data_IF_759835483771
#
_entry.id   IF_759835483771
#
_cell.length_a   1.000
_cell.length_b   1.000
_cell.length_c   1.000
_cell.angle_alpha   90.00
_cell.angle_beta   90.00
_cell.angle_gamma   90.00
#
_symmetry.space_group_name_H-M   'P 1'
#
loop_
_entity.id
_entity.type
_entity.pdbx_description
1 polymer ?
#
# COMPACT_ATOMS: atom_id res chain seq x y z
N UNK A 1 -14.13 -39.64 -41.06
CA UNK A 1 -13.85 -40.68 -40.61
C UNK A 1 -15.14 -41.57 -40.40
N UNK A 2 -16.32 -40.89 -39.97
CA UNK A 2 -17.80 -41.79 -39.74
C UNK A 2 -18.13 -42.66 -40.92
N UNK A 3 -18.07 -42.14 -42.24
CA UNK A 3 -18.25 -42.77 -43.16
C UNK A 3 -17.62 -44.00 -43.46
N UNK A 4 -16.51 -44.01 -43.67
CA UNK A 4 -15.37 -45.17 -43.35
C UNK A 4 -15.49 -45.79 -42.77
N UNK A 5 -15.51 -45.76 -41.24
CA UNK A 5 -15.99 -46.89 -40.59
C UNK A 5 -17.53 -47.76 -40.88
N UNK A 6 -18.46 -46.87 -40.97
CA UNK A 6 -19.91 -47.40 -41.39
C UNK A 6 -19.95 -48.07 -42.74
N UNK A 7 -19.51 -47.98 -43.87
CA UNK A 7 -19.18 -48.91 -44.86
C UNK A 7 -18.47 -49.95 -44.66
N UNK A 8 -17.17 -50.11 -44.39
CA UNK A 8 -16.57 -51.34 -43.66
C UNK A 8 -17.90 -52.38 -42.42
N UNK A 9 -18.11 -51.30 -41.73
CA UNK A 9 -19.39 -52.40 -41.12
C UNK A 9 -20.06 -53.16 -41.75
N UNK A 10 -20.59 -52.03 -42.63
CA UNK A 10 -22.06 -52.62 -43.40
C UNK A 10 -21.75 -53.90 -44.52
N UNK A 11 -20.85 -53.87 -45.11
CA UNK A 11 -19.53 -54.61 -45.41
C UNK A 11 -19.57 -56.10 -44.86
N UNK A 12 -18.91 -55.90 -43.71
CA UNK A 12 -18.43 -57.48 -42.65
C UNK A 12 -20.02 -58.14 -42.31
N UNK A 13 -21.08 -57.56 -42.61
CA UNK A 13 -22.61 -57.85 -41.33
C UNK A 13 -22.71 -58.34 -42.99
N UNK A 14 -22.64 -57.96 -44.13
CA UNK A 14 -23.32 -58.56 -45.21
C UNK A 14 -22.51 -59.95 -45.82
N UNK A 15 -21.18 -59.90 -45.19
CA UNK A 15 -20.44 -61.36 -45.22
C UNK A 15 -20.53 -62.19 -44.17
N UNK A 16 -21.63 -62.40 -43.18
CA UNK A 16 -21.63 -63.23 -42.05
C UNK A 16 -20.25 -62.91 -41.34
N UNK A 17 -19.33 -62.09 -40.77
CA UNK A 17 -18.41 -61.94 -40.51
C UNK A 17 -18.61 -61.18 -38.75
N UNK A 18 -19.23 -61.96 -38.08
CA UNK A 18 -20.26 -60.77 -37.29
C UNK A 18 -19.53 -60.96 -35.89
N UNK A 19 -18.03 -62.04 -35.98
CA UNK A 19 -17.02 -61.43 -35.06
C UNK A 19 -16.05 -60.20 -35.34
N UNK A 20 -15.88 -60.02 -36.64
CA UNK A 20 -14.92 -58.97 -37.11
C UNK A 20 -15.63 -57.74 -37.30
N UNK A 21 -16.80 -57.28 -37.33
CA UNK A 21 -18.09 -56.56 -37.28
C UNK A 21 -17.87 -55.95 -35.51
N UNK A 22 -18.11 -57.10 -34.43
CA UNK A 22 -18.08 -56.48 -33.19
C UNK A 22 -16.47 -56.06 -32.97
N UNK A 23 -15.49 -56.77 -33.35
CA UNK A 23 -14.20 -56.29 -32.89
C UNK A 23 -13.69 -54.63 -33.66
N UNK A 24 -14.61 -54.32 -34.61
CA UNK A 24 -14.48 -52.93 -35.58
C UNK A 24 -15.35 -51.82 -34.67
N UNK A 25 -16.22 -52.38 -34.46
CA UNK A 25 -17.61 -51.90 -33.47
C UNK A 25 -16.97 -51.31 -32.42
N UNK A 26 -16.30 -52.15 -31.74
CA UNK A 26 -15.65 -51.81 -30.55
C UNK A 26 -14.24 -50.81 -30.38
N UNK A 27 -13.57 -51.07 -31.69
CA UNK A 27 -12.47 -50.29 -32.00
C UNK A 27 -13.04 -48.74 -32.14
N UNK A 28 -13.97 -48.44 -32.88
CA UNK A 28 -14.75 -47.62 -32.82
C UNK A 28 -15.53 -46.62 -31.83
N UNK A 29 -15.88 -47.23 -30.79
CA UNK A 29 -16.02 -46.92 -29.20
C UNK A 29 -15.44 -46.57 -28.79
N UNK A 30 -14.39 -47.32 -28.48
CA UNK A 30 -12.71 -46.66 -27.71
C UNK A 30 -12.82 -45.57 -28.18
N UNK A 31 -12.07 -45.46 -30.01
CA UNK A 31 -11.59 -44.44 -30.04
C UNK A 31 -12.26 -43.04 -30.09
N UNK A 32 -13.66 -43.28 -29.79
CA UNK A 32 -14.66 -42.16 -29.52
C UNK A 32 -13.86 -41.66 -28.10
N UNK A 33 -14.50 -42.88 -27.01
CA UNK A 33 -14.21 -42.46 -25.50
C UNK A 33 -12.59 -41.65 -25.48
N UNK A 34 -11.62 -41.93 -26.12
CA UNK A 34 -10.56 -41.43 -26.24
C UNK A 34 -10.67 -40.12 -26.66
N UNK A 35 -11.24 -39.57 -27.60
CA UNK A 35 -11.58 -38.52 -28.35
C UNK A 35 -12.03 -37.90 -27.30
N UNK A 36 -13.03 -38.13 -26.47
CA UNK A 36 -13.72 -37.82 -25.41
C UNK A 36 -13.56 -36.68 -24.21
N UNK A 37 -12.74 -38.15 -23.58
CA UNK A 37 -11.64 -38.26 -22.89
C UNK A 37 -10.30 -36.84 -22.83
N UNK A 38 -9.95 -37.21 -23.67
CA UNK A 38 -8.74 -36.00 -24.73
C UNK A 38 -9.37 -34.91 -24.61
N UNK A 39 -10.78 -34.44 -25.06
CA UNK A 39 -11.60 -32.89 -25.35
C UNK A 39 -12.12 -32.39 -23.79
N UNK A 40 -12.41 -33.44 -23.14
CA UNK A 40 -12.53 -32.96 -21.39
C UNK A 40 -11.01 -32.70 -20.43
N UNK A 41 -10.31 -33.62 -21.18
CA UNK A 41 -8.41 -33.18 -20.47
C UNK A 41 -8.02 -31.69 -20.49
N UNK A 42 -8.01 -31.38 -22.16
CA UNK A 42 -8.12 -30.33 -22.31
C UNK A 42 -8.54 -29.01 -22.29
N UNK A 43 -9.98 -29.05 -21.94
CA UNK A 43 -11.66 -28.18 -21.51
C UNK A 43 -10.92 -27.99 -20.02
N UNK A 44 -10.64 -28.77 -19.12
CA UNK A 44 -10.64 -28.77 -17.85
C UNK A 44 -8.65 -28.42 -17.69
N UNK A 45 -7.72 -28.57 -18.43
CA UNK A 45 -6.82 -27.94 -18.38
C UNK A 45 -6.86 -26.39 -18.54
N UNK A 46 -7.41 -26.03 -19.63
CA UNK A 46 -7.78 -24.59 -20.22
C UNK A 46 -8.49 -23.89 -18.98
N UNK A 47 -9.45 -24.02 -18.26
CA UNK A 47 -10.15 -23.35 -17.33
C UNK A 47 -8.97 -23.30 -16.08
N UNK A 48 -8.35 -24.73 -15.67
CA UNK A 48 -7.31 -24.76 -14.73
C UNK A 48 -6.44 -23.08 -14.72
N UNK A 49 -6.40 -23.35 -15.91
CA UNK A 49 -5.01 -22.29 -16.45
C UNK A 49 -5.59 -20.77 -16.11
N UNK A 50 -7.17 -20.66 -16.19
CA UNK A 50 -7.69 -19.72 -16.46
C UNK A 50 -8.19 -19.13 -14.44
N UNK A 51 -8.76 -20.26 -14.19
CA UNK A 51 -8.71 -19.74 -12.55
C UNK A 51 -7.14 -19.38 -11.96
N UNK A 52 -6.21 -20.27 -12.59
CA UNK A 52 -5.21 -20.12 -11.97
C UNK A 52 -4.32 -18.52 -12.29
N UNK A 53 -4.45 -17.84 -13.48
CA UNK A 53 -4.36 -16.86 -13.87
C UNK A 53 -5.21 -16.01 -12.70
N UNK A 54 -6.41 -16.22 -12.77
CA UNK A 54 -7.06 -15.28 -11.68
C UNK A 54 -6.69 -15.61 -10.72
N UNK A 55 -6.33 -15.87 -9.89
CA UNK A 55 -5.76 -16.29 -8.77
C UNK A 55 -4.72 -15.37 -8.77
N UNK A 56 -3.74 -15.44 -9.18
CA UNK A 56 -2.68 -14.72 -9.58
C UNK A 56 -2.37 -13.31 -9.48
N UNK A 57 -3.54 -12.51 -9.97
CA UNK A 57 -3.96 -11.38 -10.15
C UNK A 57 -4.83 -11.13 -8.77
N UNK A 58 -5.35 -11.68 -8.43
CA UNK A 58 -5.74 -11.54 -7.00
C UNK A 58 -5.03 -11.25 -5.52
N UNK A 59 -4.15 -12.60 -6.15
CA UNK A 59 -2.65 -12.35 -4.97
C UNK A 59 -1.44 -10.73 -5.28
N UNK A 60 -1.81 -10.48 -6.65
CA UNK A 60 -1.16 -9.38 -6.58
C UNK A 60 -1.74 -8.02 -6.05
N UNK A 61 -2.81 -8.01 -6.35
CA UNK A 61 -3.75 -6.56 -5.58
C UNK A 61 -3.86 -7.24 -4.06
N UNK A 62 -4.21 -8.54 -3.48
CA UNK A 62 -3.55 -8.50 -1.99
C UNK A 62 -1.75 -8.49 -1.17
N UNK A 63 -0.87 -8.40 -1.97
CA UNK A 63 0.44 -8.02 -2.18
C UNK A 63 0.56 -6.23 -2.27
N UNK A 64 -0.36 -6.21 -2.40
CA UNK A 64 -0.12 -4.69 -2.70
C UNK A 64 -0.63 -3.59 -1.63
N UNK A 65 -1.56 -4.44 -1.42
CA UNK A 65 -2.93 -3.74 -0.41
C UNK A 65 -2.35 -4.03 1.18
N UNK A 66 -1.66 -5.04 1.01
CA UNK A 66 -0.84 -5.64 2.56
C UNK A 66 0.57 -4.65 2.89
N UNK A 67 1.09 -4.45 1.91
CA UNK A 67 2.61 -3.51 1.58
C UNK A 67 2.07 -2.41 1.84
N UNK A 68 0.95 -1.57 1.40
CA UNK A 68 0.15 -0.46 1.52
C UNK A 68 -0.30 -0.23 3.61
N UNK A 69 -0.80 -1.15 3.40
CA UNK A 69 -0.87 -1.48 5.47
C UNK A 69 0.32 -1.25 6.00
N UNK A 70 1.03 -2.15 5.80
CA UNK A 70 2.25 -2.34 6.29
C UNK A 70 3.07 -0.85 6.55
N UNK A 71 3.23 -0.23 5.41
CA UNK A 71 3.70 1.33 4.79
C UNK A 71 2.55 2.25 6.11
N UNK A 72 1.67 1.97 5.81
CA UNK A 72 0.80 3.00 6.87
C UNK A 72 0.80 2.98 8.24
N UNK A 73 0.89 1.67 8.62
CA UNK A 73 0.84 1.24 10.21
C UNK A 73 2.05 1.30 10.67
N UNK A 74 3.34 1.80 9.45
CA UNK A 74 4.60 2.14 10.41
C UNK A 74 4.50 3.72 10.48
N UNK A 75 4.02 4.48 9.15
CA UNK A 75 3.88 5.87 9.34
C UNK A 75 3.26 6.54 10.77
N UNK A 76 1.62 5.36 10.99
CA UNK A 76 1.07 5.54 12.00
C UNK A 76 1.92 5.06 13.48
N UNK A 77 2.66 4.31 13.86
CA UNK A 77 3.70 3.69 14.20
C UNK A 77 4.78 5.00 15.17
N UNK A 78 5.39 6.00 14.15
CA UNK A 78 6.03 6.65 14.35
C UNK A 78 5.95 7.59 14.64
N UNK A 79 4.12 8.28 14.23
CA UNK A 79 3.78 9.48 14.89
C UNK A 79 3.32 9.30 16.62
N UNK A 80 2.71 7.46 16.73
CA UNK A 80 2.55 7.56 18.06
C UNK A 80 3.96 7.48 18.98
N UNK A 81 5.11 7.02 18.59
CA UNK A 81 6.49 7.06 19.59
C UNK A 81 7.16 8.30 19.75
N UNK A 82 6.71 9.42 18.85
CA UNK A 82 7.07 11.03 18.59
C UNK A 82 5.89 11.55 19.65
N UNK A 83 4.46 10.92 19.60
CA UNK A 83 3.65 11.48 21.26
C UNK A 83 3.94 11.10 22.47
N UNK A 84 4.36 9.56 22.50
CA UNK A 84 5.51 8.95 23.80
C UNK A 84 6.19 9.47 24.14
N UNK A 85 7.08 9.91 23.20
CA UNK A 85 8.62 10.92 23.95
C UNK A 85 8.35 11.94 24.09
N UNK A 86 7.37 12.54 23.50
CA UNK A 86 7.17 14.13 23.68
C UNK A 86 6.07 14.76 25.16
N UNK A 87 5.60 13.37 25.68
CA UNK A 87 4.55 13.40 27.20
C UNK A 87 5.85 13.73 28.45
N UNK A 88 6.36 12.89 28.58
CA UNK A 88 7.60 13.47 29.72
C UNK A 88 7.90 14.86 29.40
N UNK A 89 8.45 15.03 28.06
CA UNK A 89 8.93 16.57 27.73
C UNK A 89 8.13 17.78 28.58
N UNK A 90 6.80 17.43 28.19
CA UNK A 90 5.30 18.22 28.40
C UNK A 90 5.60 18.43 29.72
N UNK A 91 5.38 17.89 30.50
CA UNK A 91 5.33 17.53 31.64
C UNK A 91 6.58 17.72 32.76
N UNK A 92 7.79 17.46 32.32
CA UNK A 92 8.52 18.40 32.79
C UNK A 92 9.49 19.99 32.29
N UNK A 93 8.40 20.48 31.48
CA UNK A 93 8.62 21.78 30.86
C UNK A 93 8.28 23.03 32.09
N UNK A 94 9.55 24.04 32.48
CA UNK A 94 9.49 24.65 33.09
C UNK A 94 8.82 25.81 32.75
N UNK A 95 7.90 26.49 33.88
CA UNK A 95 7.24 28.23 33.92
C UNK A 95 7.49 28.90 32.63
N UNK A 96 8.62 29.25 32.78
CA UNK A 96 9.24 30.12 32.31
C UNK A 96 9.67 29.44 30.53
N UNK A 97 9.69 28.57 29.82
CA UNK A 97 9.78 28.10 29.18
C UNK A 97 8.15 27.90 28.28
N UNK A 98 7.17 27.94 28.78
CA UNK A 98 5.90 27.49 28.11
C UNK A 98 5.83 28.68 26.97
N UNK A 99 5.81 28.53 25.59
CA UNK A 99 5.65 28.77 24.92
C UNK A 99 4.39 28.50 23.65
N UNK A 100 3.97 28.86 22.60
CA UNK A 100 3.32 28.69 21.54
C UNK A 100 3.35 26.69 20.84
N UNK A 101 4.48 26.75 20.91
CA UNK A 101 5.03 24.93 21.01
C UNK A 101 5.04 24.53 21.82
N UNK A 102 4.88 24.59 23.09
CA UNK A 102 4.77 23.83 24.07
C UNK A 102 3.03 23.08 23.96
N UNK A 103 2.06 23.95 23.77
CA UNK A 103 1.24 24.52 23.84
C UNK A 103 0.46 23.11 22.33
N UNK A 104 0.99 23.79 21.14
CA UNK A 104 0.99 22.58 20.04
C UNK A 104 1.17 21.10 20.16
N UNK A 105 2.46 20.82 20.93
CA UNK A 105 2.80 19.90 21.62
C UNK A 105 1.78 19.26 22.32
N UNK A 106 0.94 19.71 22.99
CA UNK A 106 0.37 18.99 24.48
C UNK A 106 -0.61 18.60 23.32
N UNK A 107 -1.18 19.37 22.37
CA UNK A 107 -2.33 18.94 21.66
C UNK A 107 -2.29 17.84 20.53
N UNK A 108 -1.07 18.10 20.15
CA UNK A 108 -0.74 16.56 19.32
C UNK A 108 -0.53 15.68 19.56
N UNK A 109 0.12 15.97 21.16
CA UNK A 109 0.05 14.36 22.29
C UNK A 109 -1.38 14.57 22.92
N UNK A 110 -2.21 14.79 22.73
CA UNK A 110 -3.81 14.58 23.23
C UNK A 110 -4.31 14.21 22.06
N UNK A 111 -3.91 14.62 20.80
CA UNK A 111 -5.23 14.01 19.63
C UNK A 111 -5.21 12.24 19.22
N UNK A 112 -6.51 11.93 19.11
CA UNK A 112 -6.29 10.88 18.65
C UNK A 112 -5.59 10.75 16.92
N UNK A 113 -4.93 9.39 17.30
CA UNK A 113 -4.59 9.15 15.78
C UNK A 113 -5.96 9.13 14.05
N UNK A 114 -5.69 9.41 12.76
CA UNK A 114 -6.69 9.39 12.32
C UNK A 114 -6.72 8.07 11.75
N UNK A 115 -8.24 7.09 11.82
CA UNK A 115 -8.16 5.57 11.75
C UNK A 115 -7.70 5.59 10.36
N UNK A 116 -7.22 4.30 9.94
CA UNK A 116 -6.67 3.70 8.53
C UNK A 116 -7.37 2.81 8.57
N UNK A 117 -7.91 2.89 7.40
CA UNK A 117 -8.85 1.69 6.37
C UNK A 117 -8.06 0.72 5.87
N UNK A 118 -7.64 -0.61 6.01
CA UNK A 118 -7.25 -1.32 5.01
C UNK A 118 -8.26 -1.89 3.50
N UNK A 119 -7.65 -1.96 2.80
CA UNK A 119 -8.60 -2.26 0.98
C UNK A 119 -8.20 -4.10 1.52
N UNK A 120 -7.42 -4.90 2.47
CA UNK A 120 -6.67 -6.38 2.32
C UNK A 120 -8.35 -6.79 2.42
N UNK A 121 -9.16 -6.53 3.49
CA UNK A 121 -10.95 -7.26 3.49
C UNK A 121 -11.22 -7.45 1.87
N UNK A 122 -11.08 -6.40 1.02
CA UNK A 122 -12.46 -5.81 -0.24
C UNK A 122 -11.59 -6.93 -1.21
N UNK A 123 -10.07 -6.99 -1.18
CA UNK A 123 -9.57 -8.20 -2.05
C UNK A 123 -9.72 -9.39 -1.00
N UNK A 124 -9.82 -9.77 -0.14
CA UNK A 124 -9.78 -10.99 0.21
C UNK A 124 -10.64 -11.67 0.21
N UNK A 125 -12.08 -10.99 0.25
CA UNK A 125 -13.50 -11.52 0.13
C UNK A 125 -13.81 -12.15 -1.43
N UNK A 126 -12.76 -11.31 -2.01
CA UNK A 126 -13.17 -11.85 -4.06
C UNK A 126 -12.46 -12.83 -4.14
N UNK A 127 -11.55 -13.04 -3.01
CA UNK A 127 -10.20 -14.10 -3.42
C UNK A 127 -10.89 -15.72 -3.90
N UNK A 128 -10.23 -16.29 -4.75
CA UNK A 128 -11.07 -17.83 -4.99
C UNK A 128 -9.69 -18.63 -5.08
N UNK A 129 -10.18 -19.06 -3.92
CA UNK A 129 -8.35 -19.99 -3.99
C UNK A 129 -9.25 -21.58 -4.54
N UNK A 130 -8.39 -22.32 -5.18
CA UNK A 130 -8.57 -23.82 -5.54
C UNK A 130 -8.35 -24.44 -4.06
N UNK A 131 -9.39 -25.37 -3.46
CA UNK A 131 -9.18 -26.01 -2.61
C UNK A 131 -8.40 -27.39 -2.70
N UNK A 132 -8.20 -27.75 -3.89
CA UNK A 132 -6.87 -29.02 -3.46
C UNK A 132 -5.40 -28.55 -4.09
N UNK A 133 -5.42 -27.09 -4.33
CA UNK A 133 -4.06 -26.36 -4.21
C UNK A 133 -3.50 -26.04 -2.78
N UNK A 134 -2.70 -26.80 -2.39
CA UNK A 134 -2.02 -26.62 -0.88
C UNK A 134 -1.63 -25.39 -0.56
N UNK A 135 -0.66 -24.57 -1.48
CA UNK A 135 -0.14 -23.39 -1.51
C UNK A 135 -1.49 -22.24 -1.41
N UNK A 136 -2.31 -21.98 -2.37
CA UNK A 136 -3.45 -21.59 -2.16
C UNK A 136 -4.56 -21.43 -1.01
N UNK A 137 -4.62 -22.54 -0.66
CA UNK A 137 -5.14 -22.44 0.80
C UNK A 137 -4.67 -22.15 1.74
N UNK A 138 -3.34 -22.62 1.86
CA UNK A 138 -2.29 -21.78 2.97
C UNK A 138 -2.43 -20.17 2.65
N UNK A 139 -2.15 -19.91 2.05
CA UNK A 139 -1.84 -18.22 1.70
C UNK A 139 -3.45 -17.87 2.23
N UNK A 140 -4.39 -18.33 1.79
CA UNK A 140 -5.68 -17.71 2.33
C UNK A 140 -5.84 -17.94 3.55
N UNK A 141 -5.47 -18.80 4.14
CA UNK A 141 -5.90 -18.88 6.08
C UNK A 141 -4.98 -17.61 6.52
N UNK A 142 -3.60 -17.63 5.53
CA UNK A 142 -2.59 -16.78 6.55
C UNK A 142 -2.75 -15.41 6.65
N UNK A 143 -3.09 -15.10 4.76
CA UNK A 143 -4.09 -13.84 4.98
C UNK A 143 -5.34 -13.66 5.95
N UNK A 144 -5.98 -13.90 5.76
CA UNK A 144 -7.24 -14.07 6.78
C UNK A 144 -7.03 -14.22 8.33
N UNK A 145 -6.31 -14.49 8.87
CA UNK A 145 -5.74 -14.63 10.38
C UNK A 145 -5.20 -12.92 10.28
N UNK A 146 -4.21 -12.82 9.40
CA UNK A 146 -3.84 -10.90 9.57
C UNK A 146 -4.58 -10.17 9.41
N UNK A 147 -5.84 -10.13 8.21
CA UNK A 147 -7.25 -9.65 8.44
C UNK A 147 -8.07 -9.54 9.91
N UNK A 148 -8.13 -10.66 10.57
CA UNK A 148 -8.87 -10.73 11.35
C UNK A 148 -7.84 -9.48 12.34
N UNK A 149 -6.47 -9.50 12.57
CA UNK A 149 -5.78 -8.81 13.27
C UNK A 149 -5.76 -7.49 12.91
N UNK A 150 -6.58 -6.94 12.36
CA UNK A 150 -6.78 -5.51 11.48
C UNK A 150 -7.75 -5.05 11.92
N UNK A 151 -8.34 -5.71 12.74
CA UNK A 151 -9.81 -5.72 13.44
C UNK A 151 -9.19 -4.29 14.56
N UNK A 152 -9.89 -3.14 15.06
CA UNK A 152 -9.49 -2.58 16.27
C UNK A 152 -10.19 -2.68 17.01
N UNK A 153 -9.95 -3.35 18.16
CA UNK A 153 -10.78 -3.19 19.78
C UNK A 153 -10.36 -1.97 20.20
N UNK A 154 -11.34 -0.56 19.78
CA UNK A 154 -11.00 0.66 20.44
C UNK A 154 -11.03 0.59 21.74
N UNK A 155 -10.07 0.85 22.62
CA UNK A 155 -10.28 1.27 23.94
C UNK A 155 -10.59 2.64 23.79
N UNK A 156 -12.01 2.86 24.21
CA UNK A 156 -12.26 4.37 23.80
C UNK A 156 -11.93 5.40 24.59
N UNK A 157 -10.31 5.97 23.90
CA UNK A 157 -10.08 7.12 23.97
C UNK A 157 -10.71 8.41 24.32
N UNK A 158 -11.51 8.83 25.29
CA UNK A 158 -11.79 10.18 25.85
C UNK A 158 -10.44 10.78 25.35
N UNK A 159 -10.27 11.96 24.70
CA UNK A 159 -9.22 12.96 24.71
C UNK A 159 -9.59 13.71 25.39
N UNK A 160 -9.21 13.40 26.84
CA UNK A 160 -9.51 14.25 28.36
C UNK A 160 -8.65 15.01 28.14
N UNK A 161 -7.44 15.04 28.09
CA UNK A 161 -6.53 15.93 28.33
C UNK A 161 -6.73 17.37 26.66
N UNK A 162 -7.02 16.57 26.12
CA UNK A 162 -7.53 17.66 25.10
C UNK A 162 -8.88 18.48 25.38
N UNK A 163 -9.47 17.72 25.92
CA UNK A 163 -10.84 18.26 26.02
C UNK A 163 -10.56 19.13 27.35
N UNK A 164 -9.69 19.04 28.01
CA UNK A 164 -9.70 20.02 29.55
C UNK A 164 -8.79 21.13 29.00
N UNK A 165 -8.06 21.17 27.89
CA UNK A 165 -7.12 22.47 27.15
C UNK A 165 -8.26 23.56 26.78
N UNK A 166 -9.51 22.95 26.19
CA UNK A 166 -10.30 23.25 25.86
C UNK A 166 -10.85 23.85 26.39
N UNK A 167 -11.63 23.26 27.53
CA UNK A 167 -12.65 23.84 29.04
C UNK A 167 -11.74 25.11 29.62
N UNK A 168 -10.59 25.09 29.49
CA UNK A 168 -9.84 26.09 30.11
C UNK A 168 -9.49 27.41 29.46
N UNK A 169 -10.23 27.56 28.36
CA UNK A 169 -10.17 28.12 27.01
C UNK A 169 -8.99 28.19 26.26
N UNK A 170 -8.20 27.27 26.20
CA UNK A 170 -6.75 27.31 25.27
C UNK A 170 -7.46 26.95 24.36
N UNK A 171 -7.49 28.03 22.54
CA UNK A 171 -7.84 27.14 21.54
C UNK A 171 -7.26 26.55 20.48
N UNK A 172 -7.81 25.55 20.42
CA UNK A 172 -7.26 24.86 19.23
C UNK A 172 -6.57 25.38 17.98
N UNK A 173 -5.37 26.04 17.87
CA UNK A 173 -4.51 25.86 16.61
C UNK A 173 -5.03 24.48 15.57
N UNK A 174 -5.21 24.59 14.61
CA UNK A 174 -4.78 23.13 13.50
C UNK A 174 -3.68 23.30 13.61
N UNK A 175 -2.51 22.59 14.08
CA UNK A 175 -1.18 22.48 13.93
C UNK A 175 -0.76 21.99 12.55
N UNK A 176 -0.07 23.03 11.89
CA UNK A 176 0.08 22.39 10.34
C UNK A 176 1.43 21.66 10.65
N UNK A 177 1.02 20.60 11.05
CA UNK A 177 2.66 19.18 10.69
C UNK A 177 2.47 18.87 9.14
N UNK A 178 3.63 19.75 8.80
CA UNK A 178 3.74 19.39 7.60
C UNK A 178 4.21 17.68 7.33
N UNK A 179 5.02 17.17 6.69
CA UNK A 179 5.69 15.98 6.81
C UNK A 179 7.36 15.57 8.02
N UNK A 180 7.20 17.26 8.34
CA UNK A 180 8.19 17.04 9.51
C UNK A 180 7.82 17.03 10.94
N UNK A 181 8.31 16.28 12.01
CA UNK A 181 8.11 16.10 13.02
C UNK A 181 8.29 17.81 13.71
N UNK A 182 8.71 19.07 12.85
CA UNK A 182 9.01 20.21 13.56
C UNK A 182 7.53 20.76 13.28
N UNK A 183 7.58 21.79 14.27
CA UNK A 183 6.14 22.39 14.50
C UNK A 183 6.19 23.56 14.10
N UNK A 184 6.14 23.82 12.63
CA UNK A 184 5.84 25.49 12.08
C UNK A 184 4.95 26.12 12.31
N UNK A 185 5.50 27.10 13.27
CA UNK A 185 4.85 27.91 14.02
C UNK A 185 4.43 29.22 12.70
N UNK A 186 3.12 29.21 11.77
CA UNK A 186 2.11 30.37 11.04
C UNK A 186 2.24 31.49 11.66
N UNK A 187 2.06 31.42 12.95
CA UNK A 187 1.44 33.02 13.84
C UNK A 187 1.69 32.52 15.12
N UNK A 188 2.91 33.41 15.25
CA UNK A 188 3.02 33.14 16.91
C UNK A 188 1.82 34.32 17.88
N UNK A 189 0.99 34.89 17.01
CA UNK A 189 0.13 35.81 17.42
C UNK A 189 -1.10 35.11 17.39
N UNK A 190 -1.20 33.64 17.68
CA UNK A 190 -2.49 32.73 17.96
C UNK A 190 -2.68 32.29 19.57
N UNK A 191 -1.38 32.68 20.10
CA UNK A 191 -1.22 32.68 21.89
C UNK A 191 -0.86 33.74 22.18
N UNK A 192 -1.99 33.95 23.53
CA UNK A 192 -1.57 35.22 24.17
C UNK A 192 -0.96 34.82 25.54
N UNK A 193 -0.92 35.65 26.40
CA UNK A 193 0.18 35.16 28.00
C UNK A 193 -1.08 34.60 28.76
N UNK A 194 -2.28 35.13 28.38
CA UNK A 194 -3.30 34.51 29.04
C UNK A 194 -3.45 32.88 29.01
N UNK A 195 -3.22 32.14 27.32
CA UNK A 195 -2.88 31.35 27.32
C UNK A 195 -2.21 30.38 28.09
N UNK A 196 -1.03 31.24 27.96
CA UNK A 196 0.34 30.36 28.46
C UNK A 196 0.30 30.37 29.99
N UNK A 197 -0.45 31.25 30.75
CA UNK A 197 -0.66 31.23 32.18
C UNK A 197 -1.69 29.90 32.28
N UNK A 198 -2.90 29.92 31.38
CA UNK A 198 -3.79 29.36 31.84
C UNK A 198 -3.44 27.39 31.46
N UNK A 199 -2.36 27.55 30.51
CA UNK A 199 -1.51 26.17 30.41
C UNK A 199 -0.73 25.60 31.46
N UNK A 200 0.16 26.76 32.13
CA UNK A 200 0.90 26.65 33.24
C UNK A 200 -0.16 25.93 34.06
N UNK A 201 -1.09 26.64 33.89
CA UNK A 201 -2.26 26.31 35.32
C UNK A 201 -2.26 24.49 35.43
N UNK A 202 -2.81 24.37 34.51
CA UNK A 202 -3.20 23.15 33.60
C UNK A 202 -2.19 22.00 33.88
N UNK A 203 -1.38 22.74 33.15
CA UNK A 203 0.35 21.59 33.66
C UNK A 203 0.47 21.37 34.79
N UNK A 204 0.37 22.07 36.11
CA UNK A 204 0.48 21.90 37.62
C UNK A 204 -0.70 21.10 37.93
N UNK A 205 -1.67 21.15 37.19
CA UNK A 205 -2.72 20.34 37.99
C UNK A 205 -2.56 18.96 37.98
N UNK A 206 -3.07 17.55 39.55
CA UNK A 206 -2.33 16.46 39.53
C UNK A 206 -3.47 15.49 38.51
N UNK A 207 -4.79 16.00 38.02
CA UNK A 207 -5.62 15.82 37.18
C UNK A 207 -5.05 15.25 36.10
N UNK A 208 -4.60 16.93 35.65
CA UNK A 208 -4.17 16.88 34.27
C UNK A 208 -2.86 16.15 33.70
N UNK A 209 -2.15 15.86 34.74
CA UNK A 209 -0.76 15.00 34.78
C UNK A 209 -1.28 13.40 35.00
N UNK A 210 -2.18 13.22 35.66
CA UNK A 210 -2.86 12.19 35.38
C UNK A 210 -3.22 11.14 33.93
N UNK A 211 -4.02 12.21 33.77
CA UNK A 211 -4.65 11.86 32.05
C UNK A 211 -2.96 11.78 31.11
N UNK A 212 -2.42 12.94 31.22
CA UNK A 212 -1.34 12.45 30.40
C UNK A 212 -0.62 11.10 30.85
N UNK A 213 -0.45 11.23 31.35
CA UNK A 213 0.31 9.41 32.05
C UNK A 213 -0.09 8.63 31.39
N UNK A 214 -2.20 8.57 31.66
CA UNK A 214 -2.67 7.81 31.20
C UNK A 214 -2.25 7.35 29.63
N UNK A 215 -2.82 8.62 28.63
CA UNK A 215 -2.12 8.81 27.31
C UNK A 215 -0.88 7.64 27.10
N UNK A 216 0.19 8.53 27.82
CA UNK A 216 1.09 7.35 27.30
C UNK A 216 1.62 6.48 27.35
N UNK A 217 0.40 5.92 28.63
CA UNK A 217 0.77 4.22 28.90
C UNK A 217 -0.55 3.52 27.63
N UNK A 218 -1.50 4.32 27.21
CA UNK A 218 -2.58 3.84 25.91
C UNK A 218 -2.20 3.75 24.71
N UNK A 219 -1.27 5.02 24.81
CA UNK A 219 0.01 4.74 23.23
C UNK A 219 0.99 4.18 23.51
N UNK A 220 1.89 3.33 24.52
CA UNK A 220 2.35 2.79 24.62
C UNK A 220 2.03 1.31 23.97
N UNK A 221 0.91 0.69 24.57
CA UNK A 221 -0.22 -0.03 24.02
C UNK A 221 0.01 0.01 22.56
N UNK A 222 -0.87 0.99 22.04
CA UNK A 222 -0.95 1.14 20.53
C UNK A 222 0.02 0.83 19.84
N UNK A 223 1.54 1.36 20.01
CA UNK A 223 2.71 1.22 19.18
C UNK A 223 3.25 -0.66 19.66
N UNK A 224 2.70 -0.87 20.34
CA UNK A 224 3.33 -2.35 20.34
C UNK A 224 1.79 -3.31 19.12
N UNK A 225 0.79 -3.20 19.72
CA UNK A 225 -0.26 -3.47 18.14
C UNK A 225 -0.24 -3.00 17.53
N UNK A 226 0.60 -1.78 16.68
CA UNK A 226 0.98 -1.71 15.36
C UNK A 226 2.09 -2.41 14.74
N UNK A 227 3.46 -2.59 15.79
CA UNK A 227 4.14 -3.22 15.43
C UNK A 227 3.56 -4.57 14.99
N UNK A 228 2.99 -5.50 16.03
CA UNK A 228 2.30 -6.81 15.95
C UNK A 228 1.47 -6.83 14.09
N UNK A 229 0.78 -5.68 13.73
CA UNK A 229 0.54 -5.59 12.29
C UNK A 229 1.28 -5.36 11.29
N UNK A 230 2.72 -4.58 11.58
CA UNK A 230 3.45 -4.29 10.71
C UNK A 230 4.42 -5.67 10.20
N UNK A 231 4.71 -6.73 11.52
CA UNK A 231 5.69 -7.76 11.70
C UNK A 231 4.79 -8.65 10.95
N UNK A 232 3.02 -9.27 10.87
CA UNK A 232 2.23 -9.71 10.91
C UNK A 232 2.22 -9.74 9.08
N UNK A 233 1.87 -8.14 8.34
CA UNK A 233 2.00 -8.04 7.52
C UNK A 233 3.45 -8.48 6.53
N UNK A 234 4.63 -8.17 7.03
CA UNK A 234 5.52 -8.45 6.52
C UNK A 234 6.07 -9.96 6.24
N UNK A 235 5.37 -10.73 7.19
CA UNK A 235 5.54 -12.23 7.27
C UNK A 235 4.81 -12.89 5.82
N UNK A 236 3.36 -12.25 6.00
CA UNK A 236 2.69 -12.38 4.80
C UNK A 236 3.36 -11.76 3.26
N UNK A 237 3.69 -10.86 3.39
CA UNK A 237 4.61 -10.63 1.89
C UNK A 237 5.37 -10.93 1.65
N UNK A 238 6.10 -11.72 2.49
CA UNK A 238 7.61 -12.88 2.25
C UNK A 238 6.74 -14.06 1.94
N UNK A 239 5.45 -14.55 2.59
CA UNK A 239 4.94 -16.06 2.22
C UNK A 239 4.38 -15.73 0.64
N UNK A 240 3.92 -14.90 0.45
CA UNK A 240 3.05 -14.57 -1.19
C UNK A 240 4.78 -14.38 -1.88
N UNK A 241 5.59 -13.52 -1.49
CA UNK A 241 6.83 -13.86 -2.53
C UNK A 241 7.37 -15.67 -2.45
N UNK A 242 7.42 -16.12 -1.57
CA UNK A 242 8.22 -17.16 -1.11
C UNK A 242 7.35 -18.40 -2.82
N UNK A 243 5.68 -18.10 -2.70
CA UNK A 243 5.01 -18.83 -3.18
C UNK A 243 4.30 -17.88 -5.11
N UNK A 244 4.69 -16.93 -5.09
CA UNK A 244 4.93 -16.36 -6.35
C UNK A 244 5.99 -15.34 -6.52
N UNK A 245 6.84 -15.71 -6.47
CA UNK A 245 8.23 -14.81 -6.97
C UNK A 245 7.82 -14.06 -7.71
N UNK A 246 6.86 -13.93 -8.92
CA UNK A 246 6.66 -13.02 -9.49
C UNK A 246 5.56 -12.33 -9.54
N UNK A 247 4.97 -12.22 -8.14
CA UNK A 247 4.07 -11.31 -7.76
C UNK A 247 4.42 -9.19 -8.17
N UNK A 248 3.88 -9.73 -8.84
CA UNK A 248 3.95 -7.62 -9.26
C UNK A 248 3.20 -7.02 -8.47
N UNK A 249 3.93 -5.96 -8.35
CA UNK A 249 4.04 -4.76 -7.08
C UNK A 249 3.14 -3.58 -8.02
N UNK A 250 1.76 -3.26 -7.93
CA UNK A 250 1.12 -2.19 -8.70
C UNK A 250 1.20 -0.96 -7.80
N UNK A 251 1.70 0.01 -8.64
CA UNK A 251 1.73 1.36 -8.05
C UNK A 251 0.44 2.15 -8.35
N UNK A 252 0.28 2.75 -7.67
CA UNK A 252 -1.03 3.28 -7.66
C UNK A 252 -0.59 5.00 -7.26
N UNK A 253 -0.75 5.96 -8.27
CA UNK A 253 -0.55 7.18 -7.56
C UNK A 253 0.76 7.48 -7.29
N UNK A 254 1.42 7.51 -8.58
CA UNK A 254 2.71 7.64 -9.04
C UNK A 254 2.93 9.08 -9.63
N UNK A 255 4.13 9.87 -8.87
CA UNK A 255 4.03 11.12 -9.19
C UNK A 255 5.63 11.55 -8.81
N UNK A 256 5.64 13.08 -9.85
CA UNK A 256 6.93 13.36 -9.61
C UNK A 256 6.76 14.69 -8.67
N UNK A 257 8.00 14.34 -8.05
CA UNK A 257 8.13 15.79 -6.85
C UNK A 257 9.35 16.71 -6.95
N UNK A 258 9.77 17.52 -6.93
CA UNK A 258 11.11 18.50 -6.53
C UNK A 258 11.02 19.86 -7.19
N UNK A 259 12.27 20.15 -6.15
CA UNK A 259 13.04 21.74 -6.62
C UNK A 259 12.68 21.92 -8.43
N UNK A 260 12.72 21.17 -9.56
CA UNK A 260 12.28 21.99 -10.58
C UNK A 260 10.82 21.94 -11.08
N UNK A 261 9.88 21.47 -9.78
CA UNK A 261 8.80 21.73 -9.98
C UNK A 261 8.69 22.52 -8.93
N UNK A 262 7.47 22.44 -7.96
CA UNK A 262 7.13 23.16 -6.46
C UNK A 262 8.05 22.97 -5.29
N UNK A 263 9.34 22.36 -5.26
CA UNK A 263 9.75 21.61 -4.01
C UNK A 263 9.50 20.45 -3.37
N UNK A 264 9.56 19.79 -2.56
CA UNK A 264 9.62 18.68 -1.54
C UNK A 264 8.89 19.16 -0.89
N UNK A 265 8.34 18.15 0.56
CA UNK A 265 7.75 18.10 1.26
C UNK A 265 8.08 19.55 2.29
N UNK A 266 8.85 19.57 2.43
CA UNK A 266 9.55 20.81 3.54
C UNK A 266 9.25 22.00 3.15
N UNK A 267 8.68 22.11 1.81
CA UNK A 267 7.60 23.38 1.49
C UNK A 267 6.23 23.47 1.21
N UNK A 268 5.68 22.28 1.85
CA UNK A 268 4.45 21.70 2.13
C UNK A 268 4.12 21.24 -0.11
N UNK A 269 5.09 21.18 -0.93
CA UNK A 269 5.01 20.49 -2.09
C UNK A 269 4.22 19.12 -1.94
N UNK A 270 3.41 19.01 -2.97
CA UNK A 270 2.86 17.10 -3.14
C UNK A 270 3.43 16.77 -4.55
N UNK A 271 3.65 15.72 -4.87
CA UNK A 271 4.00 14.83 -6.28
C UNK A 271 2.67 15.81 -7.18
N UNK A 272 3.23 15.83 -8.28
CA UNK A 272 2.48 16.01 -9.59
C UNK A 272 2.24 14.67 -9.93
N UNK A 273 0.77 14.54 -10.36
CA UNK A 273 0.24 13.13 -10.84
C UNK A 273 0.82 12.65 -12.20
N UNK A 274 1.26 11.24 -12.24
CA UNK A 274 1.66 10.78 -13.38
C UNK A 274 0.32 9.91 -14.13
N UNK A 275 0.69 9.64 -15.55
CA UNK A 275 -0.44 8.82 -16.35
C UNK A 275 -0.50 7.79 -16.32
N UNK A 276 -0.56 6.41 -15.97
CA UNK A 276 -0.50 4.95 -16.15
C UNK A 276 -0.94 4.75 -17.35
N UNK A 277 0.45 4.85 -18.42
CA UNK A 277 -0.39 4.70 -19.91
C UNK A 277 -0.50 2.48 -20.16
N UNK A 278 0.38 1.93 -19.69
CA UNK A 278 0.72 1.20 -19.78
C UNK A 278 0.53 0.12 -17.96
N UNK A 279 -0.58 -0.51 -17.36
CA UNK A 279 -0.60 -1.45 -16.18
C UNK A 279 0.01 -2.55 -16.39
N UNK A 280 0.17 -3.25 -17.44
CA UNK A 280 1.07 -4.55 -17.66
C UNK A 280 2.69 -4.26 -17.01
N UNK A 281 2.76 -3.27 -18.27
CA UNK A 281 4.70 -3.00 -18.00
C UNK A 281 4.76 -1.59 -16.73
N UNK A 282 3.31 -1.23 -16.17
CA UNK A 282 3.61 -0.36 -15.09
C UNK A 282 4.26 1.04 -15.53
N UNK A 283 4.53 1.18 -17.14
CA UNK A 283 4.86 2.62 -17.25
C UNK A 283 3.66 3.95 -16.77
N UNK A 284 4.51 4.95 -16.24
CA UNK A 284 3.69 6.37 -15.91
C UNK A 284 4.67 7.38 -16.92
N UNK A 285 3.46 8.02 -17.67
CA UNK A 285 3.91 8.96 -18.38
C UNK A 285 3.42 10.97 -18.13
N UNK A 286 4.17 11.63 -17.81
CA UNK A 286 4.01 13.30 -18.02
C UNK A 286 4.57 13.96 -18.53
N UNK A 287 3.63 15.06 -19.26
CA UNK A 287 4.77 16.21 -19.72
C UNK A 287 4.51 17.11 -18.70
N UNK A 288 5.10 17.86 -18.35
CA UNK A 288 5.50 18.82 -17.37
C UNK A 288 6.77 19.63 -18.15
N UNK A 289 6.64 21.17 -17.62
CA UNK A 289 7.67 22.48 -17.81
C UNK A 289 8.69 22.01 -16.27
N UNK A 290 9.85 21.96 -16.50
CA UNK A 290 10.93 21.40 -15.94
C UNK A 290 11.68 22.85 -15.35
N UNK A 291 12.18 23.65 -14.63
CA UNK A 291 13.16 24.17 -14.10
C UNK A 291 14.37 23.62 -14.38
N UNK A 292 15.48 24.46 -13.91
CA UNK A 292 16.85 23.90 -13.32
C UNK A 292 16.56 23.20 -11.93
N UNK A 293 17.23 21.90 -11.56
CA UNK A 293 16.87 21.84 -9.91
C UNK A 293 17.07 20.24 -10.02
N UNK A 294 16.28 19.78 -9.28
CA UNK A 294 16.28 18.30 -9.43
C UNK A 294 15.02 17.46 -8.78
N UNK A 295 14.50 16.14 -9.48
CA UNK A 295 13.27 15.64 -9.28
C UNK A 295 13.18 14.27 -8.32
N UNK A 296 12.50 13.61 -8.08
CA UNK A 296 12.27 12.44 -7.78
C UNK A 296 10.48 11.41 -7.75
N UNK A 297 10.80 10.53 -8.35
CA UNK A 297 9.47 9.67 -8.86
C UNK A 297 8.59 9.10 -7.19
N UNK A 298 7.62 9.33 -7.02
CA UNK A 298 7.11 8.88 -5.67
C UNK A 298 5.64 8.07 -5.76
N UNK A 299 4.97 7.26 -4.99
CA UNK A 299 3.86 6.56 -5.12
C UNK A 299 3.24 7.01 -4.24
N UNK A 300 1.84 7.45 -4.08
CA UNK A 300 0.98 7.92 -2.51
C UNK A 300 1.76 9.32 -2.00
N UNK A 301 2.49 10.04 -2.83
CA UNK A 301 2.74 11.39 -1.99
C UNK A 301 3.60 10.91 -0.68
N UNK A 302 4.37 9.34 -0.35
CA UNK A 302 5.00 9.14 0.37
C UNK A 302 6.69 8.45 0.01
N UNK A 303 7.16 8.75 0.66
CA UNK A 303 8.90 8.39 0.79
C UNK A 303 9.18 7.28 0.75
N UNK A 304 7.99 5.85 1.16
CA UNK A 304 8.12 4.75 1.39
C UNK A 304 8.71 3.56 0.57
N UNK A 305 7.69 4.34 -0.85
CA UNK A 305 8.12 3.29 -2.25
C UNK A 305 8.70 4.83 -3.05
N UNK A 306 9.31 5.54 -3.48
CA UNK A 306 10.26 6.78 -4.07
C UNK A 306 11.30 5.92 -4.90
N UNK A 307 11.26 6.54 -6.04
CA UNK A 307 12.73 6.24 -6.86
C UNK A 307 13.25 7.39 -7.71
N UNK A 308 14.61 7.44 -7.39
CA UNK A 308 15.53 8.28 -8.25
C UNK A 308 16.49 7.62 -8.64
N UNK A 309 17.68 8.48 -9.44
CA UNK A 309 18.74 8.05 -10.38
C UNK A 309 19.99 8.98 -10.37
N UNK A 310 20.79 8.73 -11.17
CA UNK A 310 21.80 9.63 -10.91
C UNK A 310 22.12 9.84 -12.17
N UNK A 311 21.43 9.99 -13.76
CA UNK A 311 21.79 9.75 -14.83
C UNK A 311 20.88 10.87 -15.76
N UNK A 312 20.67 11.35 -16.65
CA UNK A 312 19.75 12.41 -17.00
C UNK A 312 20.37 12.38 -18.74
N UNK A 313 19.26 12.44 -19.33
CA UNK A 313 18.40 12.57 -19.42
C UNK A 313 17.45 11.19 -19.18
N UNK A 314 18.14 9.82 -19.33
CA UNK A 314 17.66 8.89 -19.05
C UNK A 314 18.54 7.92 -18.06
N UNK A 315 18.03 6.82 -17.21
CA UNK A 315 18.65 6.22 -16.18
C UNK A 315 17.87 5.35 -15.78
N UNK A 316 18.71 4.41 -14.81
CA UNK A 316 18.37 3.87 -14.28
C UNK A 316 17.35 4.29 -12.80
N UNK A 317 16.05 3.68 -12.13
CA UNK A 317 15.01 4.33 -11.08
C UNK A 317 15.39 3.35 -10.51
N UNK A 318 16.15 3.83 -9.29
CA UNK A 318 16.75 2.87 -8.18
C UNK A 318 15.50 3.06 -7.09
N UNK A 319 14.97 2.59 -6.32
CA UNK A 319 14.17 2.60 -4.69
C UNK A 319 14.84 2.96 -4.16
N UNK A 320 14.68 4.43 -3.37
CA UNK A 320 15.59 4.69 -2.42
C UNK A 320 16.59 6.01 -3.33
N UNK A 321 16.63 5.70 -4.70
CA UNK A 321 17.95 6.24 -5.19
C UNK A 321 17.97 7.72 -4.90
N UNK A 322 19.00 8.30 -5.16
CA UNK A 322 19.00 10.30 -5.09
C UNK A 322 18.62 10.78 -6.05
N UNK A 323 18.12 12.12 -6.05
CA UNK A 323 17.32 12.81 -6.87
C UNK A 323 18.17 12.84 -7.92
N UNK A 324 17.39 13.22 -9.35
CA UNK A 324 17.87 13.59 -10.50
C UNK A 324 18.07 14.47 -10.92
N UNK A 325 18.91 15.06 -11.17
CA UNK A 325 19.51 16.56 -11.58
C UNK A 325 18.59 16.85 -13.00
N UNK A 326 17.96 17.50 -13.04
CA UNK A 326 17.45 18.53 -14.53
C UNK A 326 18.52 19.68 -14.60
N UNK A 327 19.40 19.69 -15.70
CA UNK A 327 20.43 20.38 -15.56
C UNK A 327 19.67 21.90 -16.83
N UNK A 328 18.88 21.58 -17.54
CA UNK A 328 17.96 22.53 -18.45
C UNK A 328 16.92 22.80 -18.14
N UNK A 329 16.05 24.31 -18.01
CA UNK A 329 14.96 24.04 -18.14
C UNK A 329 14.23 24.06 -19.79
N UNK A 330 12.99 23.79 -19.18
CA UNK A 330 11.86 22.98 -21.03
C UNK A 330 10.70 22.58 -20.38
N UNK A 331 10.29 22.43 -21.46
CA UNK A 331 9.40 21.68 -21.29
C UNK A 331 9.38 19.84 -22.11
N UNK A 332 9.08 18.93 -20.94
CA UNK A 332 9.37 17.53 -21.20
C UNK A 332 9.05 16.26 -21.21
N UNK A 333 8.38 15.51 -22.21
CA UNK A 333 7.97 14.32 -21.78
C UNK A 333 8.84 13.50 -20.91
N UNK A 334 8.10 12.57 -19.80
CA UNK A 334 8.88 12.37 -18.65
C UNK A 334 7.99 10.64 -18.69
N UNK A 335 9.11 9.84 -18.55
CA UNK A 335 8.41 8.40 -18.58
C UNK A 335 9.44 7.44 -17.89
N UNK A 336 8.57 6.94 -17.00
CA UNK A 336 8.75 6.19 -15.85
C UNK A 336 8.21 4.55 -16.25
N UNK A 337 9.26 3.85 -15.82
CA UNK A 337 8.67 2.05 -16.14
C UNK A 337 9.39 1.65 -15.18
N UNK A 338 8.56 1.25 -13.69
CA UNK A 338 8.62 0.50 -12.78
C UNK A 338 9.31 -1.24 -13.04
N UNK A 339 8.57 -1.81 -14.32
CA UNK A 339 8.69 -2.93 -14.71
C UNK A 339 10.43 -3.19 -14.95
N UNK A 340 10.88 -2.10 -15.14
CA UNK A 340 12.14 -2.37 -15.95
C UNK A 340 13.26 -1.75 -15.26
N UNK A 341 12.42 -0.71 -14.47
CA UNK A 341 13.33 -0.15 -13.35
C UNK A 341 14.03 1.31 -14.02
N UNK A 342 13.12 1.95 -15.10
CA UNK A 342 14.18 2.76 -16.33
C UNK A 342 13.46 4.09 -16.08
N UNK A 343 13.89 5.43 -16.36
CA UNK A 343 13.67 6.72 -16.42
C UNK A 343 13.94 7.35 -17.58
N UNK A 344 12.86 8.41 -17.75
CA UNK A 344 13.72 8.74 -19.54
C UNK A 344 12.89 10.48 -19.63
N UNK A 345 13.74 11.05 -19.88
CA UNK A 345 13.00 12.32 -20.01
C UNK A 345 13.36 13.10 -21.23
N UNK A 346 11.98 13.31 -22.45
CA UNK A 346 12.53 14.05 -23.86
C UNK A 346 12.11 15.14 -23.55
N UNK A 347 13.15 16.26 -23.87
CA UNK A 347 12.86 17.75 -24.37
C UNK A 347 12.10 17.52 -25.62
N UNK A 348 10.74 18.22 -25.41
CA UNK A 348 9.79 18.55 -26.29
C UNK A 348 10.29 19.93 -26.68
N UNK A 349 10.67 20.04 -28.39
CA UNK A 349 10.98 21.28 -29.16
C UNK A 349 9.67 22.11 -29.14
N UNK A 350 10.02 23.69 -28.94
CA UNK A 350 8.48 24.80 -28.58
C UNK A 350 7.86 24.76 -30.42
#
# INVERSE_FOLDING_TARGET
MIKLFHSIRKTLLNEGKTTNYIKYAIGEIVLVVIGILIALTVNNWNERKKTDSQFKTSIENLYNSIMFDVENFQILQNEVRDKIELIPQLLSTPKDSINASTIQIAFFVSANEKPYYSETPFFLNNLKANPNNVKQTEIVKEITNYMNSLQINSLGEKENAFQMMIDEGIPFSKPNIGFTTKFDIIDSLYYTNFHFERFNYLLNQPKFKAEMLTLEVNRTYQYYELNTKISSGKSILALIKNYYPDVKILYKDVGIIGTSINGFDDVGAKSTPMIETDFENSIWELELHLKKGVVKFRCRDSWTINWGGDTFPEGKGYQDGPDIKIPEEGQYHITLNLTKKTYKFVKLDD
#
